data_IF_813441996028
#
_entry.id   IF_813441996028
#
_cell.length_a   1.000
_cell.length_b   1.000
_cell.length_c   1.000
_cell.angle_alpha   90.00
_cell.angle_beta   90.00
_cell.angle_gamma   90.00
#
_symmetry.space_group_name_H-M   'P 1'
#
loop_
_entity.id
_entity.type
_entity.pdbx_description
1 polymer ?
#
# COMPACT_ATOMS: atom_id res chain seq x y z
N UNK A 1 4.68 -10.86 5.85
CA UNK A 1 3.87 -9.64 6.42
C UNK A 1 4.57 -8.12 5.92
N UNK A 2 4.15 -7.23 4.86
CA UNK A 2 5.09 -6.01 5.01
C UNK A 2 4.65 -5.41 6.58
N UNK A 3 5.81 -4.49 6.47
CA UNK A 3 6.23 -3.63 8.04
C UNK A 3 5.30 -2.94 8.00
N UNK A 4 4.42 -2.31 7.14
CA UNK A 4 3.01 -1.39 7.22
C UNK A 4 1.46 -2.54 8.04
N UNK A 5 1.23 -3.85 7.30
CA UNK A 5 0.41 -4.50 8.11
C UNK A 5 1.09 -4.33 9.95
N UNK A 6 1.79 -4.68 10.17
CA UNK A 6 2.44 -4.81 11.40
C UNK A 6 2.03 -3.61 11.97
N UNK A 7 2.51 -2.57 11.83
CA UNK A 7 2.08 -0.86 12.55
C UNK A 7 0.67 -1.05 12.20
N UNK A 8 -0.31 -0.77 11.21
CA UNK A 8 -1.23 -0.74 11.32
C UNK A 8 -2.30 -1.76 12.45
N UNK A 9 -2.07 -3.12 12.51
CA UNK A 9 -2.29 -3.62 13.38
C UNK A 9 -1.87 -2.94 14.74
N UNK A 10 -1.22 -2.82 15.49
CA UNK A 10 -0.66 -1.86 16.55
C UNK A 10 -1.59 -0.67 16.87
N UNK A 11 -1.18 0.49 15.33
CA UNK A 11 -2.50 1.34 14.91
C UNK A 11 -3.47 1.32 16.17
N UNK A 12 -4.15 0.21 15.61
CA UNK A 12 -5.91 -0.57 15.74
C UNK A 12 -6.22 -0.70 17.39
N UNK A 13 -4.89 -1.94 17.74
CA UNK A 13 -5.21 -2.24 19.41
C UNK A 13 -4.51 -1.13 20.28
N UNK A 14 -4.04 0.31 19.49
CA UNK A 14 -3.94 1.38 20.33
C UNK A 14 -4.88 2.21 20.30
N UNK A 15 -6.00 2.30 19.46
CA UNK A 15 -7.10 3.26 19.05
C UNK A 15 -8.08 2.66 19.78
N UNK A 16 -8.50 0.66 19.81
CA UNK A 16 -9.04 0.33 21.05
C UNK A 16 -8.80 0.06 22.31
N UNK A 17 -7.25 0.51 22.84
CA UNK A 17 -7.25 0.78 24.62
C UNK A 17 -8.02 2.09 24.78
N UNK A 18 -7.43 3.00 23.77
CA UNK A 18 -8.05 4.35 23.99
C UNK A 18 -9.14 4.61 23.86
N UNK A 19 -10.13 4.15 23.18
CA UNK A 19 -11.61 4.13 23.27
C UNK A 19 -12.09 3.25 24.51
N UNK A 20 -11.59 2.07 25.31
CA UNK A 20 -11.35 1.60 26.22
C UNK A 20 -11.46 2.35 27.65
N UNK A 21 -10.07 2.90 27.52
CA UNK A 21 -9.73 3.84 28.90
C UNK A 21 -10.68 5.40 28.84
N UNK A 22 -11.36 5.67 27.53
CA UNK A 22 -12.11 6.50 27.72
C UNK A 22 -13.47 5.94 28.60
N UNK A 23 -14.12 4.71 27.94
CA UNK A 23 -15.34 4.41 28.57
C UNK A 23 -15.27 3.75 29.67
N UNK A 24 -14.18 3.28 30.66
CA UNK A 24 -14.13 2.84 31.77
C UNK A 24 -13.77 4.13 32.81
N UNK A 25 -13.07 5.62 31.99
CA UNK A 25 -12.70 6.96 33.03
C UNK A 25 -14.34 7.71 32.96
N UNK A 26 -15.70 7.78 31.94
CA UNK A 26 -16.15 7.65 32.31
C UNK A 26 -17.23 6.72 32.91
N UNK A 27 -17.43 5.71 33.15
CA UNK A 27 -17.66 4.82 33.91
C UNK A 27 -17.32 5.23 35.70
N UNK A 28 -16.21 5.59 35.73
CA UNK A 28 -15.89 5.92 37.19
C UNK A 28 -16.23 7.47 37.45
N UNK A 29 -16.27 8.15 36.32
CA UNK A 29 -16.99 9.77 36.84
C UNK A 29 -18.56 9.27 36.64
N UNK A 30 -18.96 8.39 36.71
CA UNK A 30 -20.44 8.20 36.81
C UNK A 30 -20.66 7.82 38.31
N UNK A 31 -20.10 6.93 38.79
CA UNK A 31 -20.22 6.31 40.15
C UNK A 31 -19.75 7.46 41.21
N UNK A 32 -18.85 8.49 40.73
CA UNK A 32 -18.47 9.41 41.21
C UNK A 32 -19.16 11.24 41.66
N UNK A 33 -20.61 10.30 40.30
CA UNK A 33 -21.30 11.68 40.41
C UNK A 33 -20.80 12.85 39.49
N UNK A 34 -19.78 13.03 39.47
CA UNK A 34 -18.63 13.90 39.06
C UNK A 34 -18.97 14.23 36.97
N UNK A 35 -19.49 15.62 36.30
CA UNK A 35 -19.99 15.56 35.03
C UNK A 35 -18.62 15.27 34.18
N UNK A 36 -18.98 14.77 33.00
CA UNK A 36 -17.72 13.95 31.86
C UNK A 36 -17.58 15.38 31.36
N UNK A 37 -16.63 16.38 31.08
CA UNK A 37 -16.08 17.17 30.70
C UNK A 37 -15.12 16.59 29.17
N UNK A 38 -14.54 15.31 29.31
CA UNK A 38 -13.99 15.09 28.07
C UNK A 38 -12.85 13.98 28.77
N UNK A 39 -12.15 12.93 27.61
CA UNK A 39 -11.18 12.23 28.28
C UNK A 39 -9.46 12.98 28.78
N UNK A 40 -8.95 11.79 29.74
CA UNK A 40 -7.80 12.89 30.54
C UNK A 40 -6.63 13.16 28.68
N UNK A 41 -5.78 14.19 29.11
CA UNK A 41 -5.09 14.24 28.02
C UNK A 41 -4.42 13.21 27.53
N UNK A 42 -3.40 12.60 28.57
CA UNK A 42 -2.69 10.98 28.09
C UNK A 42 -3.72 10.24 26.85
N UNK A 43 -5.19 10.45 27.12
CA UNK A 43 -5.83 9.46 26.48
C UNK A 43 -5.97 10.05 25.20
N UNK A 44 -6.33 11.49 25.10
CA UNK A 44 -6.14 11.86 23.83
C UNK A 44 -5.27 12.01 23.12
N UNK A 45 -3.63 11.50 23.63
CA UNK A 45 -2.48 11.79 23.09
C UNK A 45 -2.25 10.13 22.31
N UNK A 46 -2.95 9.04 22.64
CA UNK A 46 -2.75 8.03 23.28
C UNK A 46 -3.81 7.22 21.58
N UNK A 47 -4.94 8.40 21.62
CA UNK A 47 -6.01 8.41 20.19
C UNK A 47 -5.10 8.79 19.38
N UNK A 48 -4.48 10.23 19.10
CA UNK A 48 -4.09 10.96 18.31
C UNK A 48 -3.21 9.96 17.50
N UNK A 49 -2.01 9.46 18.45
CA UNK A 49 -0.84 8.32 18.34
C UNK A 49 -1.50 7.30 17.45
N UNK A 50 -2.59 6.35 18.01
CA UNK A 50 -3.34 5.39 17.38
C UNK A 50 -3.74 5.89 15.80
N UNK A 51 -4.56 7.04 15.44
CA UNK A 51 -5.27 7.08 14.53
C UNK A 51 -4.09 7.47 13.50
N UNK A 52 -2.94 8.29 13.97
CA UNK A 52 -1.75 8.56 12.76
C UNK A 52 -1.13 7.04 12.19
N UNK A 53 -0.82 6.11 13.40
CA UNK A 53 0.15 4.81 12.86
C UNK A 53 -1.34 4.00 11.66
N UNK A 54 -2.62 4.22 11.98
CA UNK A 54 -3.34 3.73 11.10
C UNK A 54 -3.66 4.73 10.26
N UNK A 55 -3.70 5.81 9.64
CA UNK A 55 -3.44 6.05 8.65
C UNK A 55 -2.27 6.37 7.63
N UNK A 56 -0.84 5.82 8.42
CA UNK A 56 -0.03 5.58 7.91
C UNK A 56 0.22 4.30 7.46
N UNK A 57 -0.34 3.46 8.39
CA UNK A 57 -0.92 2.12 7.31
C UNK A 57 -1.34 1.59 6.29
N UNK A 58 -2.68 2.42 6.40
CA UNK A 58 -3.43 2.68 5.07
C UNK A 58 -3.23 3.61 4.15
N UNK A 59 -2.06 4.05 4.21
CA UNK A 59 -1.50 4.58 3.18
C UNK A 59 -0.01 3.56 2.59
N UNK A 60 0.43 2.68 3.80
CA UNK A 60 1.89 1.85 3.34
C UNK A 60 1.39 0.63 2.71
N UNK A 61 0.05 0.09 3.41
CA UNK A 61 0.09 -1.55 3.01
C UNK A 61 -1.08 -1.31 1.76
N UNK A 62 -1.76 -0.71 0.80
CA UNK A 62 -1.92 -0.55 -0.07
C UNK A 62 -0.45 -1.02 -1.46
N UNK A 63 -0.75 -1.99 -2.68
CA UNK A 63 0.22 -1.86 -3.16
C UNK A 63 0.86 -0.98 -4.14
N UNK A 64 1.43 -0.97 -5.07
CA UNK A 64 2.43 0.16 -6.07
C UNK A 64 0.98 0.47 -6.40
N UNK A 65 1.42 1.82 -7.11
CA UNK A 65 0.99 2.45 -8.33
C UNK A 65 1.23 2.00 -9.49
N UNK A 66 0.34 1.21 -10.35
CA UNK A 66 0.76 0.25 -11.61
C UNK A 66 0.64 1.74 -12.61
N UNK A 67 1.38 1.19 -13.18
CA UNK A 67 1.86 2.36 -14.65
C UNK A 67 0.07 2.35 -15.64
N UNK A 68 0.06 2.94 -16.31
CA UNK A 68 -1.14 3.45 -17.27
C UNK A 68 -0.36 3.28 -18.76
N UNK A 69 0.62 3.69 -18.79
CA UNK A 69 1.01 3.35 -20.20
C UNK A 69 0.72 2.31 -20.69
N UNK A 70 0.41 1.63 -21.53
CA UNK A 70 0.49 0.35 -22.60
C UNK A 70 2.00 -0.49 -22.52
N UNK A 71 3.19 0.52 -22.88
CA UNK A 71 4.58 0.40 -23.32
C UNK A 71 5.35 0.35 -21.90
N UNK A 72 4.81 0.43 -20.77
CA UNK A 72 5.75 0.30 -19.82
C UNK A 72 5.82 -1.13 -19.14
N UNK A 73 7.36 -1.27 -18.70
CA UNK A 73 7.99 -3.05 -18.89
C UNK A 73 6.88 -3.64 -18.12
N UNK A 74 5.94 -3.11 -16.90
CA UNK A 74 5.25 -3.69 -16.39
C UNK A 74 3.65 -4.19 -16.86
N UNK A 75 3.46 -3.58 -18.08
CA UNK A 75 2.30 -3.47 -18.74
C UNK A 75 2.19 -4.02 -20.52
N UNK A 76 3.40 -4.35 -20.35
CA UNK A 76 3.86 -4.66 -21.88
C UNK A 76 3.66 -6.23 -22.57
N UNK A 77 2.54 -6.17 -22.87
CA UNK A 77 1.45 -7.15 -23.41
C UNK A 77 2.27 -7.33 -25.03
N UNK A 78 4.34 -8.03 -24.41
CA UNK A 78 4.52 -8.22 -25.68
C UNK A 78 5.24 -9.41 -25.46
N UNK A 79 5.22 -10.14 -24.67
CA UNK A 79 5.35 -11.44 -24.77
C UNK A 79 4.89 -11.65 -26.40
N UNK A 80 6.01 -11.85 -27.56
CA UNK A 80 5.53 -12.41 -28.26
C UNK A 80 4.87 -13.56 -28.10
N UNK A 81 3.79 -14.40 -29.16
CA UNK A 81 2.99 -15.33 -28.86
C UNK A 81 4.27 -15.83 -29.27
N UNK A 82 4.94 -17.34 -27.84
CA UNK A 82 5.72 -18.34 -27.91
C UNK A 82 5.24 -18.90 -28.96
N UNK A 83 4.24 -19.13 -29.88
CA UNK A 83 3.82 -19.96 -30.85
C UNK A 83 4.41 -20.01 -31.98
N UNK A 84 5.63 -20.13 -32.03
CA UNK A 84 7.04 -20.54 -32.72
C UNK A 84 6.23 -21.08 -34.05
N UNK A 85 5.15 -22.30 -34.01
CA UNK A 85 4.95 -23.03 -35.18
C UNK A 85 3.81 -21.84 -36.15
N UNK A 86 3.98 -20.25 -35.45
CA UNK A 86 3.04 -19.83 -36.60
C UNK A 86 4.11 -18.09 -37.19
N UNK A 87 5.25 -18.16 -36.77
CA UNK A 87 5.86 -17.51 -37.10
C UNK A 87 6.50 -17.10 -38.20
N UNK A 88 6.37 -15.82 -39.08
CA UNK A 88 6.26 -15.56 -40.38
C UNK A 88 7.27 -14.08 -39.99
N UNK A 89 8.33 -14.15 -41.32
CA UNK A 89 9.70 -13.66 -41.53
C UNK A 89 9.54 -12.52 -42.62
N UNK A 90 7.90 -12.43 -43.42
CA UNK A 90 8.16 -11.70 -43.80
C UNK A 90 7.11 -10.07 -43.33
N UNK A 91 7.38 -9.46 -42.44
CA UNK A 91 7.36 -8.30 -41.92
C UNK A 91 8.23 -7.15 -41.78
N UNK A 92 8.07 -5.99 -41.08
CA UNK A 92 8.52 -4.95 -41.58
C UNK A 92 9.74 -4.65 -41.05
N UNK A 93 9.79 -5.88 -40.24
CA UNK A 93 11.19 -5.65 -39.26
C UNK A 93 12.65 -6.03 -40.35
N UNK A 94 12.05 -6.82 -41.26
CA UNK A 94 13.12 -7.28 -42.40
C UNK A 94 13.87 -6.40 -42.79
N UNK A 95 13.06 -4.94 -43.37
CA UNK A 95 13.97 -3.63 -43.85
C UNK A 95 14.75 -2.73 -43.14
N UNK A 96 14.37 -3.68 -41.18
CA UNK A 96 15.23 -2.84 -40.35
C UNK A 96 15.89 -3.23 -39.46
N UNK A 97 17.26 -4.07 -39.47
CA UNK A 97 17.50 -4.80 -39.04
C UNK A 97 18.18 -4.14 -37.75
N UNK A 98 18.07 -4.80 -36.75
CA UNK A 98 18.37 -3.72 -35.29
C UNK A 98 19.64 -4.12 -35.40
N UNK A 99 20.50 -2.97 -34.38
CA UNK A 99 21.94 -2.70 -34.35
C UNK A 99 22.83 -3.97 -34.11
N UNK A 100 22.23 -5.09 -33.60
CA UNK A 100 22.97 -6.60 -33.28
C UNK A 100 22.86 -6.96 -34.39
N UNK A 101 22.64 -6.85 -35.27
CA UNK A 101 23.88 -7.28 -36.88
C UNK A 101 24.76 -6.76 -37.25
N UNK A 102 24.65 -5.65 -36.76
CA UNK A 102 26.07 -4.42 -37.05
C UNK A 102 27.12 -5.23 -36.66
N UNK A 103 27.18 -5.56 -35.35
CA UNK A 103 28.44 -5.62 -34.98
C UNK A 103 28.58 -7.55 -34.67
N UNK A 104 27.85 -8.28 -35.65
CA UNK A 104 28.28 -9.49 -36.02
C UNK A 104 29.20 -9.55 -37.39
N UNK A 105 29.24 -8.73 -38.22
CA UNK A 105 29.58 -8.60 -39.60
C UNK A 105 31.07 -7.85 -39.87
N UNK A 106 32.02 -7.62 -38.62
CA UNK A 106 33.16 -7.12 -38.15
C UNK A 106 34.18 -8.22 -38.18
#
# INVERSE_FOLDING_TARGET
>A
MGLGFIIGVLGVLILSHAAYSTIQYRGLLKIMEEEFSGPPVNVVIELVLGLVLCMWAGLAVPGKFLSIHPHSDENRMVSLPDNLDFMIFNHRGRVNPSEIEFKLKR
#
